data_IF_589699122981
#
_entry.id   IF_589699122981
#
_cell.length_a   1.000
_cell.length_b   1.000
_cell.length_c   1.000
_cell.angle_alpha   90.00
_cell.angle_beta   90.00
_cell.angle_gamma   90.00
#
_symmetry.space_group_name_H-M   'P 1'
#
loop_
_entity.id
_entity.type
_entity.pdbx_description
1 polymer ?
#
# COMPACT_ATOMS: atom_id res chain seq x y z
N UNK A 1 -8.09 19.47 -21.66
CA UNK A 1 -8.76 19.84 -20.72
C UNK A 1 -9.24 18.25 -20.00
N UNK A 2 -10.23 17.81 -20.97
CA UNK A 2 -11.37 16.74 -20.67
C UNK A 2 -10.39 15.68 -20.19
N UNK A 3 -9.20 15.05 -21.33
CA UNK A 3 -8.43 13.91 -20.81
C UNK A 3 -8.09 13.67 -19.85
N UNK A 4 -7.53 15.00 -19.06
CA UNK A 4 -6.64 14.80 -18.21
C UNK A 4 -7.97 15.09 -16.78
N UNK A 5 -8.85 15.43 -16.65
CA UNK A 5 -10.08 14.98 -16.11
C UNK A 5 -10.06 13.22 -15.80
N UNK A 6 -9.86 12.71 -16.63
CA UNK A 6 -10.66 11.12 -16.88
C UNK A 6 -9.42 10.01 -17.05
N UNK A 7 -7.90 10.47 -16.50
CA UNK A 7 -6.80 9.79 -16.12
C UNK A 7 -6.98 8.99 -15.29
N UNK A 8 -6.75 7.98 -15.13
CA UNK A 8 -6.77 6.55 -14.03
C UNK A 8 -5.98 6.86 -12.70
N UNK A 9 -6.42 7.94 -12.10
CA UNK A 9 -5.60 7.87 -10.45
C UNK A 9 -5.19 6.81 -10.06
N UNK A 10 -4.07 6.68 -9.79
CA UNK A 10 -3.19 5.58 -9.06
C UNK A 10 -2.98 4.64 -9.80
N UNK A 11 -3.24 4.85 -11.24
CA UNK A 11 -2.92 3.82 -12.14
C UNK A 11 -1.21 3.52 -12.51
N UNK A 12 -0.42 3.01 -12.09
CA UNK A 12 0.71 3.14 -12.81
C UNK A 12 1.48 1.51 -13.57
N UNK A 13 2.47 1.69 -14.47
CA UNK A 13 3.34 0.51 -14.59
C UNK A 13 5.34 0.82 -14.82
N UNK A 14 5.42 -0.56 -14.74
CA UNK A 14 7.09 -0.81 -14.52
C UNK A 14 7.21 -1.67 -14.78
N UNK A 15 9.12 -1.96 -15.48
CA UNK A 15 9.35 -2.78 -16.17
C UNK A 15 9.53 -3.69 -14.49
N UNK A 16 9.91 -5.21 -15.12
CA UNK A 16 9.81 -6.47 -14.05
C UNK A 16 10.93 -6.99 -14.58
N UNK A 17 11.55 -8.16 -13.23
CA UNK A 17 12.47 -9.18 -13.83
C UNK A 17 13.81 -8.62 -14.20
N UNK A 18 14.26 -7.19 -14.23
CA UNK A 18 15.34 -6.46 -14.54
C UNK A 18 15.87 -6.27 -15.98
N UNK A 19 16.64 -6.65 -16.35
CA UNK A 19 17.50 -5.49 -17.68
C UNK A 19 16.81 -6.22 -19.09
N UNK A 20 16.70 -7.81 -18.72
CA UNK A 20 16.65 -8.46 -20.09
C UNK A 20 15.48 -9.13 -20.10
N UNK A 21 14.15 -8.64 -18.59
CA UNK A 21 12.95 -9.24 -18.73
C UNK A 21 11.96 -8.57 -19.93
N UNK A 22 11.40 -9.45 -20.76
CA UNK A 22 9.94 -8.27 -20.87
C UNK A 22 8.66 -8.95 -20.16
N UNK A 23 8.79 -8.66 -19.12
CA UNK A 23 7.70 -8.17 -18.33
C UNK A 23 7.40 -6.97 -18.01
N UNK A 24 6.12 -6.33 -17.73
CA UNK A 24 5.59 -5.28 -16.96
C UNK A 24 4.95 -5.87 -16.15
N UNK A 25 5.28 -4.67 -14.94
CA UNK A 25 4.20 -5.13 -13.82
C UNK A 25 3.57 -3.75 -14.14
N UNK A 26 1.84 -4.38 -13.94
CA UNK A 26 0.48 -3.56 -13.86
C UNK A 26 -0.32 -2.77 -12.87
N UNK A 27 -0.83 -1.86 -12.14
CA UNK A 27 -1.17 -1.60 -11.05
C UNK A 27 -2.05 -0.52 -10.98
N UNK A 28 -3.69 -1.29 -10.57
CA UNK A 28 -4.30 0.09 -10.35
C UNK A 28 -5.57 -0.63 -9.33
N UNK A 29 -5.77 0.10 -8.37
CA UNK A 29 -6.52 -0.02 -7.67
C UNK A 29 -8.35 0.88 -7.94
N UNK A 30 -8.86 0.19 -9.23
CA UNK A 30 -9.92 0.89 -9.65
C UNK A 30 -10.82 0.31 -8.72
N UNK A 31 -11.11 -0.97 -8.18
CA UNK A 31 -12.37 -0.66 -7.38
C UNK A 31 -12.05 -0.86 -6.19
N UNK A 32 -12.54 0.17 -5.09
CA UNK A 32 -12.12 0.67 -3.70
C UNK A 32 -13.41 -0.31 -2.94
N UNK A 33 -14.19 -0.41 -3.57
CA UNK A 33 -15.38 -1.20 -2.45
C UNK A 33 -14.61 -2.62 -1.57
N UNK A 34 -15.03 -2.42 -0.28
CA UNK A 34 -14.68 -3.49 1.08
C UNK A 34 -15.44 -4.82 0.35
N UNK A 35 -14.27 -5.64 0.52
CA UNK A 35 -15.16 -7.05 0.17
C UNK A 35 -14.70 -7.72 1.14
N UNK A 36 -15.29 -9.33 1.58
CA UNK A 36 -14.70 -10.51 2.36
C UNK A 36 -13.64 -10.27 2.46
N UNK A 37 -12.73 -10.71 3.48
CA UNK A 37 -11.26 -11.32 2.93
C UNK A 37 -11.47 -13.14 3.11
N UNK A 38 -11.05 -13.44 1.70
CA UNK A 38 -10.95 -14.67 1.55
C UNK A 38 -9.71 -15.29 1.41
N UNK A 39 -9.71 -16.47 0.81
CA UNK A 39 -8.23 -17.10 0.90
C UNK A 39 -8.67 -18.71 0.00
N UNK A 40 -7.85 -19.60 -0.57
CA UNK A 40 -6.91 -18.23 -2.11
C UNK A 40 -7.92 -17.11 -2.24
N UNK A 41 -7.04 -16.06 -2.93
CA UNK A 41 -7.35 -14.39 -3.41
C UNK A 41 -8.06 -14.92 -4.79
N UNK A 42 -9.12 -14.08 -4.77
CA UNK A 42 -10.25 -14.26 -5.83
C UNK A 42 -10.11 -13.12 -6.83
N UNK A 43 -9.65 -13.01 -7.89
CA UNK A 43 -9.43 -12.08 -9.35
C UNK A 43 -10.99 -11.53 -10.18
N UNK A 44 -10.98 -10.94 -10.00
CA UNK A 44 -11.77 -10.32 -11.52
C UNK A 44 -11.14 -10.69 -12.63
N UNK A 45 -12.15 -11.96 -13.39
CA UNK A 45 -10.81 -12.27 -14.50
C UNK A 45 -10.64 -10.90 -15.67
N UNK A 46 -11.62 -10.31 -15.85
CA UNK A 46 -11.29 -8.97 -16.71
C UNK A 46 -9.91 -8.11 -15.54
N UNK A 47 -9.47 -8.46 -14.87
CA UNK A 47 -8.80 -7.22 -14.30
C UNK A 47 -7.89 -6.55 -14.78
N UNK A 48 -7.21 -7.43 -15.81
CA UNK A 48 -5.76 -7.20 -16.22
C UNK A 48 -6.64 -6.35 -17.72
N UNK A 49 -7.83 -6.70 -18.36
CA UNK A 49 -7.96 -5.94 -19.65
C UNK A 49 -8.19 -4.33 -18.87
N UNK A 50 -9.12 -4.39 -17.69
CA UNK A 50 -9.53 -3.16 -17.09
C UNK A 50 -8.03 -2.05 -17.26
N UNK A 51 -6.91 -3.17 -16.63
CA UNK A 51 -5.95 -1.94 -15.73
C UNK A 51 -5.31 -1.23 -17.16
N UNK A 52 -5.15 -2.35 -18.50
CA UNK A 52 -4.37 -2.18 -19.72
C UNK A 52 -5.30 -1.19 -20.23
N UNK A 53 -6.47 -1.01 -20.15
CA UNK A 53 -7.37 -0.27 -21.11
C UNK A 53 -7.25 1.33 -20.20
N UNK A 54 -6.75 1.58 -18.63
CA UNK A 54 -6.45 2.45 -17.97
C UNK A 54 -5.70 3.27 -18.31
N UNK A 55 -4.79 1.94 -18.03
CA UNK A 55 -2.94 2.68 -19.03
C UNK A 55 -3.10 3.22 -20.11
N UNK A 56 -2.90 2.44 -21.29
CA UNK A 56 -3.68 2.63 -22.70
C UNK A 56 -3.64 3.81 -22.71
N UNK A 57 -5.02 5.01 -21.85
CA UNK A 57 -5.34 6.06 -21.79
C UNK A 57 -3.80 6.97 -21.84
N UNK A 58 -2.86 6.85 -20.76
CA UNK A 58 -1.83 7.69 -20.86
C UNK A 58 -0.84 7.31 -21.57
N UNK A 59 -0.72 5.62 -22.09
CA UNK A 59 0.10 5.19 -22.97
C UNK A 59 0.23 4.80 -23.97
N UNK A 60 -0.59 5.34 -24.95
CA UNK A 60 -1.39 4.73 -26.40
C UNK A 60 -0.95 3.62 -26.82
N UNK A 61 0.44 3.57 -26.90
CA UNK A 61 1.24 2.34 -27.33
C UNK A 61 0.51 1.16 -27.31
N UNK A 62 0.03 0.93 -25.76
CA UNK A 62 -0.52 -0.29 -24.85
C UNK A 62 -1.65 -0.71 -25.36
N UNK A 63 -2.51 0.31 -26.28
CA UNK A 63 -3.75 -0.12 -27.19
C UNK A 63 -3.87 -1.25 -28.48
N UNK A 64 -2.18 -1.40 -28.81
CA UNK A 64 -1.50 -2.85 -29.30
C UNK A 64 -1.94 -4.16 -28.65
N UNK A 65 -1.88 -4.26 -27.43
CA UNK A 65 -2.18 -5.50 -26.90
C UNK A 65 -3.62 -5.64 -26.03
N UNK A 66 -4.46 -4.57 -26.46
CA UNK A 66 -5.91 -4.87 -26.00
C UNK A 66 -6.44 -5.91 -26.73
N UNK A 67 -6.89 -7.16 -25.65
CA UNK A 67 -7.67 -8.12 -26.13
C UNK A 67 -6.76 -9.36 -26.97
N UNK A 68 -5.12 -9.05 -27.10
CA UNK A 68 -4.60 -9.49 -27.35
C UNK A 68 -2.88 -10.53 -26.13
N UNK A 69 -3.02 -10.05 -24.68
CA UNK A 69 -1.88 -10.11 -24.21
C UNK A 69 -1.62 -11.62 -24.02
N UNK A 70 -0.41 -11.94 -24.49
CA UNK A 70 -0.21 -13.30 -24.72
C UNK A 70 0.09 -14.12 -23.38
N UNK A 71 0.74 -13.66 -22.01
CA UNK A 71 0.43 -14.21 -21.15
C UNK A 71 0.55 -12.90 -20.02
N UNK A 72 -0.78 -13.47 -19.45
CA UNK A 72 -1.01 -12.54 -18.40
C UNK A 72 -0.85 -13.79 -16.27
N UNK A 73 -0.22 -12.93 -15.65
CA UNK A 73 0.09 -13.40 -14.46
C UNK A 73 -0.87 -12.65 -13.24
N UNK A 74 -1.97 -12.50 -12.58
CA UNK A 74 -2.20 -11.73 -11.46
C UNK A 74 -2.16 -12.16 -10.22
N UNK A 75 -1.69 -11.45 -9.64
CA UNK A 75 -1.16 -11.80 -7.72
C UNK A 75 -1.80 -10.52 -6.99
N UNK A 76 -1.56 -10.66 -6.34
CA UNK A 76 -2.63 -9.93 -5.15
C UNK A 76 -1.86 -9.94 -3.28
N UNK A 77 -2.43 -9.19 -3.08
CA UNK A 77 -2.55 -9.36 -1.61
C UNK A 77 -3.58 -8.47 -0.50
N UNK A 78 -3.61 -8.62 0.50
CA UNK A 78 -3.98 -8.17 1.53
C UNK A 78 -2.98 -6.70 2.22
N UNK A 79 -3.33 -5.86 2.41
CA UNK A 79 -2.67 -4.53 3.51
C UNK A 79 -3.19 -4.67 4.25
N UNK A 80 -2.08 -5.10 5.45
CA UNK A 80 -2.23 -4.72 7.17
C UNK A 80 -1.73 -2.87 6.63
N UNK A 81 -3.36 -2.29 7.75
CA UNK A 81 -3.30 -0.73 7.66
C UNK A 81 -3.81 -0.40 9.08
N UNK A 82 -3.41 0.38 9.79
CA UNK A 82 -4.00 1.57 10.63
C UNK A 82 -5.64 2.10 10.13
N UNK A 83 -6.53 2.54 10.72
CA UNK A 83 -7.08 3.58 10.02
C UNK A 83 -6.87 4.61 9.50
N UNK A 84 -5.83 5.14 10.33
CA UNK A 84 -5.17 6.43 9.38
C UNK A 84 -3.69 6.46 8.46
N UNK A 85 -3.69 4.62 7.92
CA UNK A 85 -2.51 4.56 7.15
C UNK A 85 -1.21 4.67 7.72
N UNK A 86 -1.12 5.15 9.27
CA UNK A 86 0.47 4.98 9.44
C UNK A 86 0.82 3.92 10.45
N UNK A 87 1.98 3.11 10.25
CA UNK A 87 2.36 2.04 10.43
C UNK A 87 2.48 2.06 12.24
N UNK A 88 3.08 1.07 13.16
CA UNK A 88 2.96 0.89 14.33
C UNK A 88 4.56 0.48 14.30
N UNK A 89 5.54 1.35 15.58
CA UNK A 89 6.60 0.59 15.67
C UNK A 89 6.50 0.86 16.99
N UNK A 90 7.33 -0.14 17.90
CA UNK A 90 7.82 0.38 19.30
C UNK A 90 6.94 -0.91 20.37
N UNK A 91 7.03 -0.55 21.41
CA UNK A 91 6.22 -1.63 22.53
C UNK A 91 4.78 -2.01 22.74
N UNK A 92 4.59 -3.57 22.82
CA UNK A 92 3.40 -3.66 22.91
C UNK A 92 2.77 -3.87 24.44
N UNK A 93 1.26 -3.44 24.89
CA UNK A 93 1.29 -4.08 26.73
C UNK A 93 1.53 -5.20 27.07
N UNK A 94 2.93 -5.82 26.28
CA UNK A 94 2.99 -7.26 27.24
C UNK A 94 4.68 -6.84 27.20
N UNK A 95 5.03 -6.56 28.55
CA UNK A 95 6.49 -6.64 28.66
C UNK A 95 7.39 -7.49 28.07
N UNK A 96 8.22 -7.13 27.10
CA UNK A 96 9.20 -7.56 26.58
C UNK A 96 9.08 -7.75 25.10
N UNK A 97 7.57 -7.39 24.54
CA UNK A 97 6.93 -7.40 23.26
C UNK A 97 7.03 -6.08 22.83
N UNK A 98 7.20 -6.57 21.50
CA UNK A 98 7.39 -5.10 20.71
C UNK A 98 6.61 -5.27 19.39
N UNK A 99 6.20 -4.54 18.28
CA UNK A 99 5.79 -4.50 17.25
C UNK A 99 6.38 -3.61 16.10
N UNK A 100 6.09 -4.04 14.90
CA UNK A 100 6.25 -3.27 13.37
C UNK A 100 5.10 -4.05 12.69
N UNK A 101 4.04 -3.11 12.62
CA UNK A 101 3.26 -3.68 11.44
C UNK A 101 2.54 -2.67 11.07
N UNK A 102 1.47 -2.84 10.39
CA UNK A 102 0.23 -2.01 9.69
C UNK A 102 1.11 -0.93 8.78
N UNK A 103 2.80 -1.72 7.82
CA UNK A 103 3.34 -0.83 7.17
C UNK A 103 1.97 -0.46 5.47
N UNK A 104 1.56 -1.02 5.14
CA UNK A 104 0.25 -0.85 4.25
C UNK A 104 1.12 -1.64 2.34
N UNK A 105 1.37 -0.54 1.50
CA UNK A 105 1.55 -0.92 0.68
C UNK A 105 2.89 -0.01 0.40
N UNK A 106 3.80 0.77 1.54
CA UNK A 106 5.18 1.26 1.36
C UNK A 106 5.82 0.45 2.32
N UNK A 107 5.71 -0.57 2.84
CA UNK A 107 6.46 -1.40 3.99
C UNK A 107 7.93 -1.53 3.47
N UNK A 108 8.41 -1.93 2.17
CA UNK A 108 9.50 -1.83 1.80
C UNK A 108 10.34 -0.34 1.92
N UNK A 109 9.48 0.45 1.48
CA UNK A 109 10.20 2.17 1.98
C UNK A 109 10.27 2.35 3.37
N UNK A 110 9.66 1.74 4.43
CA UNK A 110 9.57 2.00 5.78
C UNK A 110 10.45 1.42 6.53
N UNK A 111 10.81 0.30 6.20
CA UNK A 111 11.04 -1.33 6.85
C UNK A 111 12.48 -0.50 7.46
N UNK A 112 13.47 0.09 6.79
CA UNK A 112 14.57 0.42 7.54
C UNK A 112 14.31 1.36 8.40
N UNK A 113 13.34 2.49 8.46
CA UNK A 113 13.34 3.19 9.37
C UNK A 113 12.32 3.19 10.50
N UNK A 114 11.70 1.75 10.42
CA UNK A 114 10.81 1.51 11.54
C UNK A 114 11.39 0.57 12.47
N UNK A 115 12.53 -0.46 11.64
CA UNK A 115 13.39 -1.05 12.43
C UNK A 115 14.64 -0.21 13.35
N UNK A 116 15.16 0.86 12.82
CA UNK A 116 16.30 1.87 13.81
C UNK A 116 14.81 2.09 14.37
N UNK A 117 13.75 2.64 14.67
CA UNK A 117 12.84 2.95 15.65
C UNK A 117 12.71 2.59 16.45
N UNK A 118 12.34 1.07 16.09
CA UNK A 118 12.28 0.07 16.92
C UNK A 118 13.34 -0.89 17.42
N UNK A 119 14.79 -0.83 17.44
CA UNK A 119 15.66 -0.95 17.91
C UNK A 119 16.16 0.10 18.81
N UNK A 120 16.16 1.52 18.73
CA UNK A 120 16.12 2.48 19.72
C UNK A 120 15.02 2.39 20.70
N UNK A 121 13.90 1.47 21.17
CA UNK A 121 12.81 1.45 22.04
C UNK A 121 13.50 0.09 22.80
N UNK A 122 13.86 -1.07 22.19
CA UNK A 122 14.40 -2.60 22.91
C UNK A 122 15.73 -1.80 23.34
N UNK A 123 16.73 -0.81 23.06
CA UNK A 123 17.83 -0.42 23.51
C UNK A 123 17.97 0.50 24.57
N UNK A 124 16.84 0.87 25.02
CA UNK A 124 16.03 2.27 25.38
C UNK A 124 17.20 3.44 24.89
N UNK A 125 17.48 3.43 23.79
CA UNK A 125 18.53 4.26 22.94
C UNK A 125 17.60 5.88 22.99
N UNK A 126 18.19 6.90 22.56
CA UNK A 126 17.19 8.44 21.99
C UNK A 126 16.69 8.10 21.23
N UNK A 127 15.22 8.49 22.06
CA UNK A 127 14.01 8.50 20.49
C UNK A 127 13.88 9.63 19.64
N UNK A 128 13.55 9.91 19.01
CA UNK A 128 12.92 10.91 17.93
C UNK A 128 11.52 11.63 18.51
N UNK A 129 11.36 13.20 17.95
CA UNK A 129 10.90 13.72 18.66
C UNK A 129 8.86 13.06 18.11
N UNK A 130 9.18 12.13 17.07
CA UNK A 130 8.17 11.73 16.32
C UNK A 130 7.61 10.52 16.52
N UNK A 131 8.59 9.71 17.26
CA UNK A 131 8.53 8.44 18.10
C UNK A 131 7.19 8.10 18.86
N UNK A 132 6.34 9.11 19.63
CA UNK A 132 5.05 8.51 20.05
C UNK A 132 4.33 8.44 18.72
N UNK A 133 4.11 9.22 17.75
CA UNK A 133 3.05 8.94 16.54
C UNK A 133 3.03 7.88 16.39
N UNK A 134 3.95 6.60 16.61
CA UNK A 134 4.20 5.54 16.25
C UNK A 134 3.90 3.98 16.92
N UNK A 135 3.34 4.61 18.09
CA UNK A 135 2.94 3.76 19.39
C UNK A 135 1.70 3.34 18.86
N UNK A 136 1.26 2.19 19.85
CA UNK A 136 -0.12 1.78 19.34
C UNK A 136 -0.63 2.22 20.61
N UNK A 137 -0.28 2.53 22.08
CA UNK A 137 -0.57 3.96 22.87
C UNK A 137 -1.11 4.89 22.52
N UNK A 138 -1.05 5.81 21.03
CA UNK A 138 -1.08 7.25 20.53
C UNK A 138 -2.61 6.76 20.44
N UNK A 139 -3.54 5.79 20.19
CA UNK A 139 -4.97 5.32 20.32
C UNK A 139 -5.79 5.40 22.13
N UNK A 140 -5.01 5.70 22.97
CA UNK A 140 -5.49 5.89 24.02
C UNK A 140 -5.46 7.43 24.56
N UNK A 141 -5.16 8.24 23.57
CA UNK A 141 -5.19 9.78 23.67
C UNK A 141 -6.40 10.24 23.38
N UNK A 142 -7.33 10.74 24.04
CA UNK A 142 -8.94 11.41 23.36
C UNK A 142 -8.68 12.46 22.52
N UNK A 143 -7.52 12.78 22.30
CA UNK A 143 -7.42 14.16 21.24
C UNK A 143 -6.96 13.32 19.78
N UNK A 144 -6.00 12.18 19.68
CA UNK A 144 -6.05 11.59 18.85
C UNK A 144 -6.86 10.96 18.26
N UNK A 145 -7.64 10.27 18.94
CA UNK A 145 -8.99 9.50 18.52
C UNK A 145 -10.38 10.81 18.02
N UNK A 146 -10.28 11.91 18.62
CA UNK A 146 -10.94 12.94 17.81
C UNK A 146 -10.46 13.47 16.29
N UNK A 147 -9.69 13.36 16.16
CA UNK A 147 -8.62 13.63 14.56
C UNK A 147 -9.07 12.75 13.83
N UNK A 148 -8.58 11.21 14.20
CA UNK A 148 -9.36 10.39 13.56
C UNK A 148 -10.64 10.21 12.81
N UNK A 149 -11.52 10.81 13.07
CA UNK A 149 -12.85 10.64 12.80
C UNK A 149 -13.17 11.69 11.31
N UNK A 150 -11.81 12.68 11.23
CA UNK A 150 -12.04 13.24 10.21
C UNK A 150 -10.57 13.01 9.42
N UNK A 151 -10.13 11.88 9.70
CA UNK A 151 -9.00 11.66 8.69
C UNK A 151 -9.38 10.96 7.34
N UNK A 152 -8.21 11.33 6.65
CA UNK A 152 -8.08 10.93 5.34
C UNK A 152 -7.27 9.32 5.24
N UNK A 153 -8.11 8.68 4.55
CA UNK A 153 -7.10 7.68 4.84
C UNK A 153 -5.90 7.32 3.80
N UNK A 154 -5.94 7.95 2.82
CA UNK A 154 -4.52 8.06 1.68
C UNK A 154 -5.05 6.87 0.97
N UNK A 155 -4.49 6.66 -0.25
CA UNK A 155 -4.66 6.06 -1.42
C UNK A 155 -3.51 4.71 -1.24
N UNK A 156 -2.63 4.66 -0.42
CA UNK A 156 -2.01 3.30 0.24
C UNK A 156 -2.34 2.83 0.97
#
# INVERSE_FOLDING_TARGET
AHLLAELPAGAHLRPEGGAEANMVLMLWGYDARPVPETWPLEFDPMFYEVVLRGLATMMPGLKAYLGKAPKVEIDGGYYTKTRENRLLAGPLPVEGAYVIGALSGYGLMAAPAAGELLAAHITEGGLPDYAPAFLLSRYDDPAYQKRLENWDEGQL
#
